data_IF_227782906446
#
_entry.id   IF_227782906446
#
_cell.length_a   1.000
_cell.length_b   1.000
_cell.length_c   1.000
_cell.angle_alpha   90.00
_cell.angle_beta   90.00
_cell.angle_gamma   90.00
#
_symmetry.space_group_name_H-M   'P 1'
#
loop_
_entity.id
_entity.type
_entity.pdbx_description
1 polymer ?
#
# COMPACT_ATOMS: atom_id res chain seq x y z
N UNK A 1 -1.00 -13.30 8.22
CA UNK A 1 0.48 -12.53 8.47
C UNK A 1 1.26 -13.66 7.62
N UNK A 2 1.47 -15.37 7.97
CA UNK A 2 2.47 -15.90 7.40
C UNK A 2 2.50 -15.95 6.13
N UNK A 3 1.64 -16.22 5.70
CA UNK A 3 1.54 -16.27 4.16
C UNK A 3 2.23 -15.21 3.43
N UNK A 4 1.64 -13.80 3.60
CA UNK A 4 2.58 -12.56 3.15
C UNK A 4 4.20 -12.78 3.34
N UNK A 5 4.80 -13.04 4.20
CA UNK A 5 5.98 -13.24 4.85
C UNK A 5 6.50 -14.58 3.72
N UNK A 6 5.96 -15.40 3.85
CA UNK A 6 6.46 -16.77 2.61
C UNK A 6 6.50 -16.24 1.65
N UNK A 7 5.43 -15.46 0.80
CA UNK A 7 5.34 -14.74 -0.11
C UNK A 7 6.61 -14.03 -0.51
N UNK A 8 7.14 -13.21 0.60
CA UNK A 8 7.93 -12.25 0.37
C UNK A 8 9.27 -13.12 0.34
N UNK A 9 9.94 -14.23 1.11
CA UNK A 9 10.61 -14.99 1.37
C UNK A 9 11.06 -15.76 -0.07
N UNK A 10 10.09 -16.25 -0.46
CA UNK A 10 9.84 -16.99 -2.22
C UNK A 10 10.44 -16.23 -3.26
N UNK A 11 9.93 -14.70 -3.11
CA UNK A 11 9.78 -13.72 -4.14
C UNK A 11 11.25 -13.43 -4.40
N UNK A 12 12.01 -12.77 -3.32
CA UNK A 12 12.81 -12.24 -2.91
C UNK A 12 14.38 -12.27 -3.77
N UNK A 13 14.43 -13.98 -3.86
CA UNK A 13 15.66 -14.47 -4.27
C UNK A 13 15.10 -13.96 -5.89
N UNK A 14 13.81 -14.35 -6.51
CA UNK A 14 13.57 -14.09 -7.96
C UNK A 14 13.87 -12.89 -8.59
N UNK A 15 13.41 -11.79 -7.51
CA UNK A 15 13.60 -10.63 -7.45
C UNK A 15 14.89 -9.68 -7.41
N UNK A 16 15.88 -10.07 -6.62
CA UNK A 16 17.23 -10.19 -6.77
C UNK A 16 18.03 -10.65 -8.25
N UNK A 17 17.58 -11.74 -8.57
CA UNK A 17 17.99 -12.00 -9.50
C UNK A 17 17.97 -11.42 -10.87
N UNK A 18 16.37 -10.55 -10.61
CA UNK A 18 16.34 -10.01 -11.99
C UNK A 18 16.81 -8.42 -11.93
N UNK A 19 17.48 -8.35 -10.97
CA UNK A 19 17.59 -6.78 -10.67
C UNK A 19 16.88 -5.93 -9.72
N UNK A 20 15.73 -6.31 -9.30
CA UNK A 20 14.55 -5.47 -8.79
C UNK A 20 13.60 -6.16 -8.54
N UNK A 21 12.57 -5.26 -8.12
CA UNK A 21 10.65 -5.73 -7.88
C UNK A 21 10.25 -4.99 -7.05
N UNK A 22 9.28 -5.17 -6.59
CA UNK A 22 7.80 -4.50 -5.68
C UNK A 22 7.39 -5.25 -4.86
N UNK A 23 7.40 -5.62 -3.44
CA UNK A 23 6.55 -5.93 -2.75
C UNK A 23 5.61 -5.32 -2.03
N UNK A 24 4.46 -5.36 -2.12
CA UNK A 24 3.47 -4.59 -1.62
C UNK A 24 2.48 -5.49 -0.63
N UNK A 25 2.29 -4.49 0.73
CA UNK A 25 1.22 -5.43 1.66
C UNK A 25 0.07 -4.68 1.83
N UNK A 26 -1.12 -5.06 1.49
CA UNK A 26 -2.16 -4.57 1.54
C UNK A 26 -2.59 -4.54 3.25
N UNK A 27 -2.99 -3.13 3.90
CA UNK A 27 -3.61 -3.16 4.94
C UNK A 27 -5.11 -2.54 4.97
N UNK A 28 -5.48 -2.74 5.93
CA UNK A 28 -6.65 -1.83 6.18
C UNK A 28 -6.80 -0.64 7.55
N UNK A 29 -8.02 -0.11 7.83
CA UNK A 29 -8.18 0.60 8.43
C UNK A 29 -8.48 0.33 10.44
N UNK A 30 -7.78 -1.47 10.38
CA UNK A 30 -8.21 -2.22 11.67
C UNK A 30 -6.62 -2.35 11.81
N UNK A 31 -5.56 -1.59 11.61
CA UNK A 31 -4.19 -1.49 12.25
C UNK A 31 -4.06 -0.49 12.59
N UNK A 32 -4.93 0.79 12.91
CA UNK A 32 -5.63 2.05 13.44
C UNK A 32 -6.09 1.67 14.54
N UNK A 33 -7.49 1.51 14.15
CA UNK A 33 -8.40 1.39 14.86
C UNK A 33 -8.47 0.65 16.03
N UNK A 34 -7.99 -0.93 15.84
CA UNK A 34 -8.07 -2.14 16.72
C UNK A 34 -9.08 -2.13 17.18
N UNK A 35 -9.96 -2.37 16.69
CA UNK A 35 -11.59 -2.62 17.76
C UNK A 35 -11.71 -3.87 18.37
N UNK A 36 -11.61 -4.00 19.58
CA UNK A 36 -11.62 -5.33 20.23
C UNK A 36 -12.29 -6.48 19.57
N UNK A 37 -13.43 -6.32 19.05
CA UNK A 37 -14.45 -7.26 18.59
C UNK A 37 -13.79 -7.46 17.16
N UNK A 38 -12.47 -7.18 16.72
CA UNK A 38 -12.06 -7.88 15.88
C UNK A 38 -10.23 -7.71 16.13
N UNK A 39 -10.43 -8.14 17.21
CA UNK A 39 -8.95 -8.06 17.58
C UNK A 39 -7.62 -9.30 17.00
N UNK A 40 -8.23 -10.52 16.24
CA UNK A 40 -7.50 -11.30 15.64
C UNK A 40 -7.13 -10.95 14.26
N UNK A 41 -7.88 -10.33 13.56
CA UNK A 41 -7.76 -9.14 12.53
C UNK A 41 -6.54 -8.39 12.84
N UNK A 42 -6.94 -7.36 13.70
CA UNK A 42 -5.89 -5.98 14.09
C UNK A 42 -4.92 -6.69 14.29
N UNK A 43 -4.53 -8.14 15.01
CA UNK A 43 -3.40 -8.22 15.35
C UNK A 43 -2.61 -8.49 13.96
N UNK A 44 -3.27 -9.50 13.60
CA UNK A 44 -2.58 -10.07 11.94
C UNK A 44 -2.50 -8.83 10.90
N UNK A 45 -3.14 -7.81 11.15
CA UNK A 45 -2.52 -6.37 10.23
C UNK A 45 -1.67 -6.08 10.46
N UNK A 46 -1.69 -5.42 11.64
CA UNK A 46 -0.38 -4.84 12.50
C UNK A 46 0.85 -5.52 12.39
N UNK A 47 0.78 -6.55 12.45
CA UNK A 47 2.15 -7.73 12.44
C UNK A 47 2.51 -7.09 11.05
N UNK A 48 1.52 -7.86 9.93
CA UNK A 48 1.92 -7.71 8.75
C UNK A 48 2.35 -6.29 8.25
N UNK A 49 2.04 -5.39 9.00
CA UNK A 49 2.43 -3.68 8.38
C UNK A 49 4.10 -3.69 8.98
N UNK A 50 4.11 -4.18 10.06
CA UNK A 50 5.35 -4.52 10.90
C UNK A 50 6.54 -5.14 9.86
N UNK A 51 6.04 -6.39 9.81
CA UNK A 51 6.73 -7.25 8.83
C UNK A 51 7.17 -6.33 7.65
N UNK A 52 6.38 -5.76 6.84
CA UNK A 52 6.35 -4.92 5.76
C UNK A 52 7.55 -3.93 5.98
N UNK A 53 7.00 -3.53 6.84
CA UNK A 53 8.60 -1.80 7.63
C UNK A 53 10.27 -2.71 7.62
N UNK A 54 9.95 -4.03 8.07
CA UNK A 54 11.14 -4.61 8.53
C UNK A 54 11.90 -5.21 7.04
N UNK A 55 11.28 -5.76 6.04
CA UNK A 55 11.47 -6.30 4.89
C UNK A 55 11.95 -5.03 3.56
N UNK A 56 10.95 -3.97 3.60
CA UNK A 56 11.59 -2.81 3.43
C UNK A 56 12.78 -1.96 3.42
N UNK A 57 13.49 -1.92 4.48
CA UNK A 57 14.78 -1.80 5.30
C UNK A 57 15.65 -2.85 5.09
N UNK A 58 14.99 -4.11 4.73
CA UNK A 58 16.43 -5.60 4.59
C UNK A 58 16.18 -4.99 3.13
N UNK A 59 15.15 -5.25 2.46
CA UNK A 59 15.67 -5.46 0.80
C UNK A 59 15.89 -4.08 0.08
N UNK A 60 15.78 -3.03 0.71
CA UNK A 60 16.48 -1.85 -0.35
C UNK A 60 17.75 -2.26 -1.45
N UNK A 61 18.53 -2.31 -0.30
CA UNK A 61 19.70 -2.20 -1.11
C UNK A 61 20.01 -3.40 -1.89
N UNK A 62 19.04 -4.32 -2.03
CA UNK A 62 18.79 -5.44 -3.17
C UNK A 62 18.33 -4.55 -4.42
N UNK A 63 17.39 -3.43 -4.65
CA UNK A 63 17.08 -2.57 -5.25
C UNK A 63 15.45 -3.36 -5.56
N UNK A 64 15.23 -4.08 -4.04
CA UNK A 64 13.80 -4.16 -3.53
C UNK A 64 13.08 -3.18 -3.29
N UNK A 65 12.00 -2.59 -3.51
CA UNK A 65 11.07 -1.87 -2.82
C UNK A 65 9.54 -2.93 -2.41
N UNK A 66 10.06 -2.98 -1.23
CA UNK A 66 8.74 -3.15 -0.05
C UNK A 66 8.19 -2.01 0.84
N UNK A 67 6.81 -2.33 0.89
CA UNK A 67 6.31 -1.66 1.80
C UNK A 67 4.74 -1.79 1.91
N UNK A 68 4.04 -1.35 2.80
CA UNK A 68 2.85 -1.19 3.31
C UNK A 68 1.97 -0.21 2.49
N UNK A 69 0.79 -0.47 1.88
CA UNK A 69 -0.60 0.27 1.31
C UNK A 69 -1.76 -0.11 2.06
N UNK A 70 -1.83 1.04 3.13
CA UNK A 70 -3.16 0.59 4.38
C UNK A 70 -4.49 1.69 3.21
N UNK A 71 -5.57 0.95 3.16
CA UNK A 71 -6.86 1.30 2.40
C UNK A 71 -7.92 2.07 3.77
N UNK A 72 -7.67 3.37 3.82
CA UNK A 72 -8.58 3.92 5.18
C UNK A 72 -9.82 4.16 4.71
N UNK A 73 -10.69 3.36 3.92
CA UNK A 73 -11.83 3.03 3.77
C UNK A 73 -12.46 1.94 2.93
N UNK A 74 -14.10 1.96 2.69
CA UNK A 74 -14.77 0.80 1.98
C UNK A 74 -14.44 0.25 0.76
N UNK A 75 -13.82 -0.72 0.25
CA UNK A 75 -13.82 -0.75 -0.96
C UNK A 75 -14.90 -0.77 -2.03
N UNK A 76 -15.41 -0.13 -2.71
CA UNK A 76 -16.54 0.02 -3.36
C UNK A 76 -16.60 0.78 -4.92
N UNK A 77 -17.09 -0.17 -5.64
CA UNK A 77 -16.93 0.40 -6.72
C UNK A 77 -18.05 2.04 -7.11
N UNK A 78 -17.45 3.16 -7.70
CA UNK A 78 -17.98 3.96 -7.91
C UNK A 78 -17.96 5.00 -7.06
N UNK A 79 -17.09 4.79 -5.95
CA UNK A 79 -16.91 5.51 -4.74
C UNK A 79 -15.63 6.33 -4.76
N UNK A 80 -14.85 7.01 -3.72
CA UNK A 80 -13.51 7.02 -3.87
C UNK A 80 -12.38 6.32 -3.50
N UNK A 81 -13.16 5.30 -2.87
CA UNK A 81 -12.16 3.55 -3.01
C UNK A 81 -12.73 2.60 -4.00
N UNK A 82 -12.79 2.94 -5.32
CA UNK A 82 -13.10 2.25 -6.34
C UNK A 82 -11.75 1.27 -6.75
N UNK A 83 -12.05 -0.02 -6.85
CA UNK A 83 -11.28 -0.65 -6.91
C UNK A 83 -9.66 -0.41 -8.19
N UNK A 84 -10.34 0.43 -9.05
CA UNK A 84 -9.55 0.61 -10.43
C UNK A 84 -8.71 2.48 -9.75
N UNK A 85 -9.15 3.13 -8.61
CA UNK A 85 -8.08 3.98 -8.43
C UNK A 85 -7.58 3.24 -7.36
N UNK A 86 -7.96 2.74 -6.46
CA UNK A 86 -6.49 1.91 -5.73
C UNK A 86 -5.45 1.06 -6.74
N UNK A 87 -5.81 0.30 -7.72
CA UNK A 87 -5.28 -0.54 -8.90
C UNK A 87 -4.20 0.61 -9.16
N UNK A 88 -4.43 2.17 -9.64
CA UNK A 88 -3.75 3.27 -9.86
C UNK A 88 -2.45 3.85 -8.70
N UNK A 89 -3.36 3.25 -7.69
CA UNK A 89 -1.95 3.77 -6.67
C UNK A 89 -1.41 3.01 -6.73
N UNK A 90 -1.64 1.65 -6.76
CA UNK A 90 -0.43 0.77 -6.55
C UNK A 90 0.47 0.77 -7.62
N UNK A 91 -0.19 0.34 -8.57
CA UNK A 91 1.07 1.39 -10.32
C UNK A 91 1.94 2.06 -9.72
N UNK A 92 1.53 3.32 -9.29
CA UNK A 92 2.08 4.76 -8.88
C UNK A 92 3.27 4.25 -7.91
N UNK A 93 3.08 3.31 -6.85
CA UNK A 93 3.85 3.13 -6.23
C UNK A 93 4.83 2.32 -6.72
N UNK A 94 4.55 0.89 -7.34
CA UNK A 94 5.37 0.54 -8.40
C UNK A 94 6.23 1.37 -9.26
N UNK A 95 6.28 2.29 -9.56
CA UNK A 95 6.71 3.41 -10.65
C UNK A 95 7.74 4.32 -9.83
N UNK A 96 7.71 4.34 -8.57
CA UNK A 96 8.40 5.33 -7.67
C UNK A 96 10.03 4.86 -8.19
N UNK A 97 10.80 6.43 -8.39
CA UNK A 97 11.97 6.19 -7.88
C UNK A 97 12.49 5.94 -6.89
N UNK A 98 14.08 5.38 -6.47
CA UNK A 98 13.87 4.79 -5.09
C UNK A 98 14.32 5.80 -4.21
N UNK A 99 14.57 6.63 -4.34
CA UNK A 99 14.93 8.35 -3.67
C UNK A 99 13.39 8.49 -2.52
N UNK A 100 12.59 8.15 -3.93
CA UNK A 100 11.57 8.36 -2.97
C UNK A 100 10.59 7.44 -2.11
N UNK A 101 11.04 6.05 -2.47
CA UNK A 101 10.63 4.79 -1.59
C UNK A 101 10.18 5.30 -0.21
N UNK A 102 8.87 4.66 0.12
CA UNK A 102 8.37 4.96 1.49
C UNK A 102 7.94 3.26 2.33
N UNK A 103 8.42 2.98 3.56
CA UNK A 103 7.75 1.77 4.06
C UNK A 103 6.39 1.77 4.17
N UNK A 104 5.56 2.86 4.52
CA UNK A 104 3.71 2.88 4.58
C UNK A 104 3.59 3.95 3.38
N UNK A 105 2.38 3.69 2.78
CA UNK A 105 1.77 4.44 2.01
C UNK A 105 0.36 4.32 2.77
N UNK A 106 -0.34 5.63 2.46
CA UNK A 106 -1.91 5.52 3.08
C UNK A 106 -2.62 6.20 1.59
N UNK A 107 -3.67 5.21 1.26
CA UNK A 107 -5.25 5.32 0.40
C UNK A 107 -6.14 6.22 1.25
N UNK A 108 -6.18 7.26 1.24
CA UNK A 108 -7.54 7.92 1.88
C UNK A 108 -8.88 8.09 0.88
N UNK A 109 -8.39 7.86 -0.41
CA UNK A 109 -9.90 7.89 -1.66
C UNK A 109 -9.04 8.61 -2.48
N UNK A 110 -9.73 8.02 -3.83
CA UNK A 110 -9.69 9.11 -4.52
C UNK A 110 -9.84 10.50 -4.72
N UNK A 111 -9.41 11.88 -5.21
CA UNK A 111 -9.96 12.87 -5.39
C UNK A 111 -11.55 12.65 -6.50
N UNK A 112 -12.59 12.94 -6.22
CA UNK A 112 -13.50 13.17 -7.16
C UNK A 112 -13.26 14.26 -8.38
N UNK A 113 -13.72 13.68 -9.61
CA UNK A 113 -12.98 14.71 -10.50
C UNK A 113 -13.92 15.53 -10.47
N UNK A 114 -12.78 16.64 -10.30
CA UNK A 114 -13.74 18.60 -10.40
C UNK A 114 -14.66 18.29 -11.01
N UNK A 115 -15.75 19.12 -11.14
CA UNK A 115 -16.41 19.56 -12.25
C UNK A 115 -16.05 20.71 -12.98
N UNK A 116 -16.25 21.14 -14.23
CA UNK A 116 -16.16 22.16 -15.27
C UNK A 116 -16.44 23.22 -14.50
N UNK A 117 -17.61 23.34 -13.44
CA UNK A 117 -17.76 24.15 -13.38
C UNK A 117 -17.10 25.01 -11.96
N UNK A 118 -16.80 23.84 -11.01
CA UNK A 118 -15.94 24.43 -9.75
C UNK A 118 -14.16 24.81 -10.35
N UNK A 119 -14.05 24.40 -11.58
CA UNK A 119 -12.56 24.87 -12.08
C UNK A 119 -12.82 26.31 -12.53
N UNK A 120 -13.41 26.78 -12.87
CA UNK A 120 -13.62 28.20 -13.76
C UNK A 120 -13.32 28.88 -11.88
N UNK A 121 -13.21 28.70 -10.90
CA UNK A 121 -13.06 29.07 -9.66
C UNK A 121 -12.07 28.80 -9.55
N UNK A 122 -11.26 28.06 -9.79
CA UNK A 122 -9.84 27.91 -9.43
C UNK A 122 -8.83 28.72 -9.95
N UNK A 123 -9.17 29.67 -10.38
CA UNK A 123 -8.59 30.81 -11.09
C UNK A 123 -8.36 31.76 -10.02
N UNK A 124 -8.89 32.06 -9.05
CA UNK A 124 -9.80 32.99 -8.27
C UNK A 124 -8.15 33.07 -7.33
#
# INVERSE_FOLDING_TARGET
>A
MIGGVLTAQLAAPAMRAAGGGTLLFTGGGFADALPATLATLSLGKVALRAAATMLARQLRDDGIHAGSLTILGQIAAGTPFDPDSIADAYWAICNEQRDAWREEYRFEGAEEPQSAGPVGRATN
#
